data_IF_533461828017
#
_entry.id   IF_533461828017
#
_cell.length_a   1.000
_cell.length_b   1.000
_cell.length_c   1.000
_cell.angle_alpha   90.00
_cell.angle_beta   90.00
_cell.angle_gamma   90.00
#
_symmetry.space_group_name_H-M   'P 1'
#
loop_
_entity.id
_entity.type
_entity.pdbx_description
1 polymer ?
#
# COMPACT_ATOMS: atom_id res chain seq x y z
N UNK A 1 -14.59 -12.75 -18.48
CA UNK A 1 -14.14 -12.13 -17.18
C UNK A 1 -12.81 -11.80 -17.21
N UNK A 2 -12.72 -10.79 -16.85
CA UNK A 2 -11.92 -10.60 -16.89
C UNK A 2 -11.48 -10.98 -15.54
N UNK A 3 -10.79 -11.33 -14.92
CA UNK A 3 -9.88 -10.92 -13.86
C UNK A 3 -9.04 -10.03 -13.92
N UNK A 4 -9.61 -9.07 -13.96
CA UNK A 4 -9.00 -8.10 -13.23
C UNK A 4 -8.44 -7.60 -12.38
N UNK A 5 -7.34 -7.42 -11.60
CA UNK A 5 -6.92 -7.22 -9.95
C UNK A 5 -7.24 -5.97 -10.01
N UNK A 6 -7.73 -5.54 -8.70
CA UNK A 6 -7.39 -4.31 -8.19
C UNK A 6 -6.32 -3.81 -8.73
N UNK A 7 -6.24 -2.19 -7.96
CA UNK A 7 -4.91 -2.29 -8.06
C UNK A 7 -4.37 -2.00 -6.67
N UNK A 8 -5.44 -2.44 -5.12
CA UNK A 8 -5.12 -2.79 -3.90
C UNK A 8 -5.10 -3.74 -4.18
N UNK A 9 -5.24 -5.61 -4.68
CA UNK A 9 -4.80 -6.50 -5.12
C UNK A 9 -3.37 -7.03 -5.50
N UNK A 10 -3.28 -5.91 -6.56
CA UNK A 10 -1.42 -5.77 -7.20
C UNK A 10 -0.43 -5.15 -6.62
N UNK A 11 -1.00 -4.24 -5.66
CA UNK A 11 0.32 -3.80 -4.44
C UNK A 11 0.20 -4.94 -3.53
N UNK A 12 -1.17 -5.69 -3.61
CA UNK A 12 -0.90 -6.63 -2.08
C UNK A 12 0.39 -7.85 -2.74
N UNK A 13 0.15 -8.17 -3.75
CA UNK A 13 0.50 -9.43 -4.25
C UNK A 13 2.33 -8.90 -5.16
N UNK A 14 2.00 -7.71 -5.63
CA UNK A 14 3.34 -7.19 -6.06
C UNK A 14 4.34 -6.26 -5.66
N UNK A 15 3.37 -5.43 -4.91
CA UNK A 15 4.13 -4.05 -3.99
C UNK A 15 3.99 -3.20 -5.82
N UNK A 16 4.94 -2.14 -5.10
CA UNK A 16 5.26 -0.50 -6.57
C UNK A 16 6.18 -0.74 -7.32
N UNK A 17 6.62 -1.97 -7.54
CA UNK A 17 7.54 -2.18 -8.19
C UNK A 17 7.45 -1.61 -9.91
N UNK A 18 7.40 -0.94 -10.42
CA UNK A 18 6.34 -0.82 -11.65
C UNK A 18 8.12 -1.18 -12.80
N UNK A 19 9.30 -1.06 -12.65
CA UNK A 19 10.21 -1.48 -13.47
C UNK A 19 10.78 -2.82 -12.94
N UNK A 20 9.85 -3.66 -12.34
CA UNK A 20 10.55 -4.99 -11.72
C UNK A 20 9.89 -6.08 -12.97
N UNK A 21 10.98 -6.69 -13.66
CA UNK A 21 10.51 -7.47 -14.57
C UNK A 21 9.34 -8.42 -14.64
N UNK A 22 7.94 -8.91 -14.84
CA UNK A 22 7.37 -9.79 -14.86
C UNK A 22 5.84 -9.00 -13.71
N UNK A 23 6.18 -7.98 -12.93
CA UNK A 23 5.12 -6.96 -12.23
C UNK A 23 4.01 -6.79 -12.88
N UNK A 24 2.89 -7.32 -12.96
CA UNK A 24 1.55 -6.62 -14.54
C UNK A 24 1.06 -5.36 -13.74
N UNK A 25 1.75 -4.69 -14.17
CA UNK A 25 1.14 -3.27 -13.80
C UNK A 25 0.58 -2.70 -14.99
N UNK A 26 -0.63 -2.38 -15.16
CA UNK A 26 -1.67 -2.22 -16.15
C UNK A 26 -1.45 -0.77 -16.51
N UNK A 27 -1.06 -0.26 -18.26
CA UNK A 27 -0.60 0.99 -18.58
C UNK A 27 -2.09 1.98 -17.96
N UNK A 28 -3.11 1.86 -17.78
CA UNK A 28 -3.63 2.59 -17.09
C UNK A 28 -3.44 2.89 -15.89
N UNK A 29 -2.36 2.20 -15.23
CA UNK A 29 -1.85 2.65 -13.64
C UNK A 29 -1.20 3.44 -14.12
N UNK A 30 -0.52 3.35 -15.03
CA UNK A 30 1.13 3.87 -15.53
C UNK A 30 1.34 5.43 -14.80
N UNK A 31 0.29 6.14 -14.97
CA UNK A 31 0.71 7.53 -14.26
C UNK A 31 0.53 7.97 -12.87
N UNK A 32 0.01 7.16 -12.00
CA UNK A 32 -0.01 7.39 -10.30
C UNK A 32 -0.07 5.58 -9.79
N UNK A 33 0.60 4.84 -10.00
CA UNK A 33 0.60 3.83 -9.31
C UNK A 33 0.05 3.67 -8.23
N UNK A 34 0.67 4.52 -7.53
CA UNK A 34 0.08 4.71 -6.00
C UNK A 34 -1.03 5.19 -5.19
N UNK A 35 -1.96 5.43 -6.53
CA UNK A 35 -3.52 6.11 -5.53
C UNK A 35 -4.41 5.36 -5.88
N UNK A 36 -5.09 5.34 -4.81
CA UNK A 36 -6.53 4.10 -5.41
C UNK A 36 -7.69 5.57 -4.97
N UNK A 37 -8.23 5.65 -6.24
CA UNK A 37 -9.44 6.24 -6.34
C UNK A 37 -10.85 5.60 -5.96
N UNK A 38 -11.62 6.06 -4.97
CA UNK A 38 -12.50 4.78 -5.22
C UNK A 38 -13.63 5.37 -5.44
N UNK A 39 -15.36 4.87 -5.78
CA UNK A 39 -16.50 5.46 -6.89
C UNK A 39 -16.42 6.54 -6.25
N UNK A 40 -16.82 6.70 -4.76
CA UNK A 40 -17.47 7.98 -4.30
C UNK A 40 -16.63 9.34 -4.23
N UNK A 41 -14.88 8.76 -5.34
CA UNK A 41 -14.06 9.83 -5.25
C UNK A 41 -13.32 9.91 -4.19
N UNK A 42 -13.33 9.40 -3.18
CA UNK A 42 -11.78 8.93 -1.79
C UNK A 42 -10.80 8.58 -2.26
N UNK A 43 -10.02 8.85 -2.28
CA UNK A 43 -8.25 8.31 -2.43
C UNK A 43 -7.51 8.66 -1.71
N UNK A 44 -6.35 7.65 -1.65
CA UNK A 44 -5.67 7.64 -0.79
C UNK A 44 -4.49 6.92 -1.59
N UNK A 45 -3.27 7.32 -0.82
CA UNK A 45 -1.82 6.30 -1.48
C UNK A 45 -2.17 4.90 -0.81
N UNK A 46 -1.33 4.23 -1.66
CA UNK A 46 -1.15 2.40 -1.14
C UNK A 46 0.11 2.29 -1.23
N UNK A 47 1.37 1.65 -0.97
CA UNK A 47 2.71 1.75 -1.25
C UNK A 47 2.91 0.41 -0.43
N UNK A 48 3.75 -0.61 -0.80
CA UNK A 48 4.62 -1.72 -0.22
C UNK A 48 5.76 -2.29 -1.50
N UNK A 49 7.02 -2.21 -0.74
CA UNK A 49 8.33 -2.84 -0.86
C UNK A 49 9.22 -2.03 -0.59
N UNK A 50 10.18 -1.52 -1.34
CA UNK A 50 11.76 -1.50 -1.04
C UNK A 50 11.40 0.50 -0.52
N UNK A 51 12.10 0.86 1.16
CA UNK A 51 11.48 1.98 1.45
C UNK A 51 10.30 2.31 1.84
N UNK A 52 9.31 1.22 1.66
CA UNK A 52 7.89 1.48 2.14
C UNK A 52 7.79 1.25 3.63
N UNK A 53 6.56 1.32 4.22
CA UNK A 53 6.71 0.89 5.55
C UNK A 53 5.48 -0.12 5.14
N UNK A 54 5.98 -1.16 5.00
CA UNK A 54 5.21 -2.53 4.46
C UNK A 54 5.83 -3.55 5.29
N UNK A 55 4.68 -4.70 5.14
CA UNK A 55 5.47 -6.59 5.99
C UNK A 55 5.26 -7.47 4.95
N UNK A 56 6.04 -7.88 4.66
CA UNK A 56 7.34 -7.44 4.92
C UNK A 56 7.97 -6.48 4.18
N UNK A 57 9.29 -5.87 4.47
CA UNK A 57 10.20 -5.03 4.31
C UNK A 57 11.36 -4.92 3.24
N UNK A 58 11.33 -5.09 1.97
CA UNK A 58 11.65 -5.43 1.51
C UNK A 58 13.26 -4.60 1.48
N UNK A 59 14.71 -5.15 1.49
CA UNK A 59 15.93 -4.40 1.72
C UNK A 59 16.33 -3.12 0.79
N UNK A 60 16.72 -2.32 0.91
CA UNK A 60 16.58 -0.74 0.07
C UNK A 60 18.28 -1.13 -0.12
N UNK A 61 18.91 -1.37 0.55
CA UNK A 61 20.40 -1.00 0.22
C UNK A 61 21.02 -2.97 0.44
N UNK A 62 20.98 -3.54 -0.84
CA UNK A 62 21.30 -4.73 -1.59
C UNK A 62 22.70 -5.58 -0.60
N UNK A 63 23.59 -4.75 -0.21
CA UNK A 63 24.98 -5.19 0.14
C UNK A 63 24.55 -5.70 1.91
N UNK A 64 23.27 -5.31 2.56
CA UNK A 64 23.24 -5.52 3.77
C UNK A 64 22.18 -6.66 3.85
N UNK A 65 22.85 -8.05 4.38
CA UNK A 65 21.65 -8.80 4.71
C UNK A 65 20.45 -8.68 5.23
N UNK A 66 19.21 -9.14 4.54
CA UNK A 66 17.66 -8.90 5.24
C UNK A 66 17.81 -9.16 6.82
N UNK A 67 17.96 -9.80 7.27
CA UNK A 67 18.38 -10.47 8.57
C UNK A 67 18.76 -10.02 8.98
N UNK A 68 19.40 -8.63 9.05
CA UNK A 68 19.89 -7.46 9.84
C UNK A 68 18.91 -6.63 10.00
N UNK A 69 17.89 -6.70 9.52
CA UNK A 69 16.69 -5.40 9.20
C UNK A 69 15.69 -6.54 9.79
N UNK A 70 15.13 -6.28 11.39
CA UNK A 70 14.06 -6.50 12.04
C UNK A 70 13.31 -7.33 11.10
N UNK A 71 13.83 -8.39 10.68
CA UNK A 71 12.39 -9.13 9.42
C UNK A 71 11.83 -8.63 8.12
N UNK A 72 13.20 -8.21 7.78
CA UNK A 72 13.17 -7.55 6.14
C UNK A 72 13.53 -9.07 5.23
N UNK A 73 12.88 -8.99 4.15
CA UNK A 73 13.51 -9.71 3.49
C UNK A 73 14.26 -9.27 2.70
N UNK A 74 14.84 -10.08 0.63
CA UNK A 74 15.82 -9.74 -0.10
C UNK A 74 15.50 -8.58 -0.97
N UNK A 75 15.65 -7.65 -1.53
CA UNK A 75 15.46 -6.34 -2.03
C UNK A 75 14.74 -7.17 -3.43
N UNK A 76 15.00 -8.23 -3.55
CA UNK A 76 14.07 -8.66 -5.20
C UNK A 76 12.90 -9.24 -4.65
N UNK A 77 12.34 -9.19 -3.30
CA UNK A 77 11.22 -9.67 -2.74
C UNK A 77 10.49 -8.89 -3.40
N UNK A 78 9.22 -9.96 -4.08
CA UNK A 78 8.30 -9.57 -5.21
C UNK A 78 6.21 -8.86 -4.20
N UNK A 79 7.04 -10.16 -3.28
CA UNK A 79 5.36 -9.89 -2.43
C UNK A 79 4.78 -11.56 -2.13
N UNK A 80 3.69 -12.04 -1.86
CA UNK A 80 2.74 -10.62 -1.22
C UNK A 80 3.08 -10.06 -0.02
N UNK A 81 2.04 -8.99 0.00
CA UNK A 81 2.87 -8.20 1.44
C UNK A 81 1.31 -8.14 2.41
N UNK A 82 1.33 -8.31 3.93
CA UNK A 82 0.32 -8.51 4.43
C UNK A 82 -0.23 -7.04 5.11
N UNK A 83 1.07 -6.26 4.67
CA UNK A 83 0.82 -4.87 5.88
C UNK A 83 1.28 -3.78 4.32
N UNK A 84 0.25 -2.50 4.40
CA UNK A 84 1.09 -1.96 3.70
C UNK A 84 1.29 -0.53 3.95
N UNK A 85 1.75 0.45 3.69
CA UNK A 85 1.83 2.04 3.83
C UNK A 85 0.72 2.64 3.52
N UNK A 86 -0.07 3.68 4.20
CA UNK A 86 -1.08 4.25 3.37
C UNK A 86 -0.53 5.71 3.98
N UNK A 87 -1.10 6.43 2.51
CA UNK A 87 -0.83 7.96 2.77
C UNK A 87 -1.79 9.15 1.99
N UNK A 88 -2.10 9.85 3.13
CA UNK A 88 -2.41 11.15 2.55
C UNK A 88 -4.46 10.95 1.68
N UNK A 89 -4.93 10.26 2.77
CA UNK A 89 -6.27 10.07 2.08
C UNK A 89 -7.24 11.28 2.21
N UNK A 90 -7.99 11.34 1.43
CA UNK A 90 -9.00 12.14 0.99
C UNK A 90 -10.01 12.93 2.13
N UNK A 91 -9.90 11.90 3.21
CA UNK A 91 -11.04 12.35 3.91
C UNK A 91 -10.43 11.41 5.10
N UNK A 92 -10.82 11.53 6.41
CA UNK A 92 -10.61 10.89 7.60
C UNK A 92 -10.56 9.44 7.54
N UNK A 93 -10.10 8.55 7.55
CA UNK A 93 -10.25 6.93 7.33
C UNK A 93 -10.84 7.15 8.42
N UNK A 94 -12.05 6.03 8.30
CA UNK A 94 -12.97 5.42 9.17
C UNK A 94 -13.08 3.62 9.58
N UNK A 95 -13.10 3.59 10.38
CA UNK A 95 -13.31 3.69 12.08
C UNK A 95 -12.04 4.43 12.17
N UNK A 96 -12.28 5.74 12.61
CA UNK A 96 -10.78 6.68 13.20
C UNK A 96 -10.23 5.58 14.53
N UNK A 97 -11.37 5.10 15.05
CA UNK A 97 -10.46 4.41 16.31
C UNK A 97 -9.64 3.86 16.11
N UNK A 98 -9.53 2.34 14.98
CA UNK A 98 -8.98 2.00 14.16
C UNK A 98 -7.79 2.08 13.46
N UNK A 99 -8.07 3.48 12.74
CA UNK A 99 -7.24 3.84 12.10
C UNK A 99 -5.98 4.67 12.86
N UNK A 100 -6.31 5.08 14.47
CA UNK A 100 -5.60 6.57 14.80
C UNK A 100 -4.36 5.75 14.86
N UNK A 101 -4.35 4.46 15.45
CA UNK A 101 -2.91 4.13 15.97
C UNK A 101 -2.02 3.67 15.38
N UNK A 102 -2.37 3.87 13.60
CA UNK A 102 -1.46 3.44 12.54
C UNK A 102 -0.99 4.90 12.25
N UNK A 103 -1.30 6.23 12.43
CA UNK A 103 -1.41 6.89 12.08
C UNK A 103 0.05 8.21 12.49
N UNK A 104 1.13 8.71 11.71
CA UNK A 104 1.99 9.08 12.54
C UNK A 104 2.01 10.32 13.00
N UNK A 105 1.23 11.42 12.40
CA UNK A 105 0.02 12.49 13.13
C UNK A 105 -1.08 12.33 12.97
N UNK A 106 -1.68 11.71 14.55
CA UNK A 106 -3.24 11.72 14.37
C UNK A 106 -4.06 12.98 14.39
N UNK A 107 -3.22 13.87 14.61
CA UNK A 107 -4.11 15.30 14.91
C UNK A 107 -3.69 15.77 12.89
N UNK A 108 -3.30 15.43 12.29
CA UNK A 108 -3.49 15.43 10.69
C UNK A 108 -3.99 14.54 9.96
N UNK A 109 -5.42 13.88 9.58
CA UNK A 109 -5.47 12.59 9.62
C UNK A 109 -5.54 12.27 7.84
N UNK A 110 -5.46 13.62 7.42
CA UNK A 110 -5.20 13.36 5.59
C UNK A 110 -3.91 13.70 5.29
N UNK A 111 -3.23 13.92 6.38
CA UNK A 111 -1.72 14.62 5.76
C UNK A 111 -0.67 14.08 6.49
N UNK A 112 -0.88 12.97 7.12
CA UNK A 112 0.22 11.67 7.47
C UNK A 112 -0.02 10.71 6.74
N UNK A 113 1.09 9.93 7.03
CA UNK A 113 1.34 8.37 6.63
C UNK A 113 0.55 7.85 7.63
N UNK A 114 0.51 6.50 7.22
CA UNK A 114 -0.29 5.41 8.20
C UNK A 114 0.94 3.89 7.79
N UNK A 115 1.90 3.66 8.59
CA UNK A 115 2.92 2.82 8.56
C UNK A 115 2.04 1.67 9.00
N UNK A 116 2.48 0.49 8.20
CA UNK A 116 2.21 -1.03 8.95
C UNK A 116 0.71 -1.13 9.07
N UNK A 117 -0.10 -0.54 8.03
CA UNK A 117 -1.70 -0.88 7.49
C UNK A 117 -1.94 -2.49 7.31
N UNK A 118 -2.51 -3.26 8.14
CA UNK A 118 -3.16 -4.30 7.30
C UNK A 118 -3.85 -4.19 5.95
N UNK A 119 -3.85 -5.28 5.67
CA UNK A 119 -4.20 -5.06 3.77
C UNK A 119 -5.78 -5.43 4.26
N UNK A 120 -6.22 -5.78 5.00
CA UNK A 120 -7.84 -5.91 5.61
C UNK A 120 -8.46 -4.91 6.10
N UNK A 121 -7.78 -4.08 6.81
CA UNK A 121 -7.88 -2.80 7.00
C UNK A 121 -8.34 -1.62 5.66
N UNK A 122 -7.90 -1.72 4.99
CA UNK A 122 -7.29 -1.04 3.75
C UNK A 122 -8.75 -1.31 2.69
N UNK A 123 -8.62 -2.80 2.31
CA UNK A 123 -9.64 -3.31 1.83
C UNK A 123 -11.27 -2.80 2.30
N UNK A 124 -11.39 -2.74 3.65
CA UNK A 124 -12.74 -2.73 4.54
C UNK A 124 -12.52 -0.99 4.11
N UNK A 125 -11.75 -0.22 3.74
CA UNK A 125 -11.99 1.21 3.77
C UNK A 125 -12.74 1.49 2.57
N UNK A 126 -11.72 0.84 1.58
CA UNK A 126 -12.10 1.21 0.12
C UNK A 126 -13.48 0.64 0.33
N UNK A 127 -13.75 -0.73 0.57
CA UNK A 127 -15.10 -0.73 0.14
C UNK A 127 -16.12 0.09 0.69
N UNK A 128 -15.61 0.39 2.10
CA UNK A 128 -16.93 1.81 2.14
C UNK A 128 -17.05 3.38 1.26
N UNK A 129 -15.84 3.41 0.52
CA UNK A 129 -16.28 3.97 -0.40
C UNK A 129 -16.52 3.46 -1.91
N UNK A 130 -17.31 2.70 -1.97
CA UNK A 130 -17.83 1.85 -3.05
C UNK A 130 -16.97 0.83 -3.90
N UNK A 131 -15.46 0.91 -3.28
CA UNK A 131 -14.29 0.09 -4.20
C UNK A 131 -14.08 1.00 -5.30
N UNK A 132 -13.11 0.39 -5.44
CA UNK A 132 -12.09 1.31 -6.88
C UNK A 132 -13.45 1.32 -7.82
N UNK A 133 -12.87 2.67 -8.23
CA UNK A 133 -13.36 3.48 -9.59
C UNK A 133 -13.18 3.25 -10.59
#
# INVERSE_FOLDING_TARGET
MTDDLTMLETIRLHGNRRNTPGVPWPDSWSTSPNWITCVDGFKLSVIAGPGAYSTPKPELIPSIPAYVYDGTVDPTYDGPYTHVEVGFPSQRPEPWSEWSQYAEEPGEPTLTVYPYVPIELVRALVNTHGGEA
#
